data_IF_471280967700
#
_entry.id   IF_471280967700
#
_cell.length_a   1.000
_cell.length_b   1.000
_cell.length_c   1.000
_cell.angle_alpha   90.00
_cell.angle_beta   90.00
_cell.angle_gamma   90.00
#
_symmetry.space_group_name_H-M   'P 1'
#
loop_
_entity.id
_entity.type
_entity.pdbx_description
1 polymer ?
#
# COMPACT_ATOMS: atom_id res chain seq x y z
N UNK A 1 8.77 -11.06 -5.33
CA UNK A 1 9.26 -10.58 -4.19
C UNK A 1 10.54 -9.69 -4.06
N UNK A 2 11.07 -8.85 -3.72
CA UNK A 2 11.53 -7.41 -3.44
C UNK A 2 10.43 -6.16 -4.58
N UNK A 3 11.39 -6.21 -5.41
CA UNK A 3 11.34 -5.18 -6.53
C UNK A 3 12.46 -3.69 -6.61
N UNK A 4 12.29 -2.98 -7.25
CA UNK A 4 12.66 -1.03 -7.00
C UNK A 4 11.74 -0.51 -6.57
N UNK A 5 11.95 -0.62 -5.33
CA UNK A 5 11.09 0.26 -4.58
C UNK A 5 11.93 0.50 -3.39
N UNK A 6 11.70 1.49 -2.21
CA UNK A 6 12.32 1.49 -0.64
C UNK A 6 11.49 0.80 0.05
N UNK A 7 10.33 0.32 0.01
CA UNK A 7 9.92 -1.20 0.55
C UNK A 7 10.61 -2.01 -0.18
N UNK A 8 11.90 -2.21 -0.78
CA UNK A 8 12.29 -3.88 -1.28
C UNK A 8 12.31 -4.83 0.16
N UNK A 9 12.61 -4.33 1.23
CA UNK A 9 12.89 -5.81 2.19
C UNK A 9 11.46 -6.00 2.96
N UNK A 10 10.88 -5.02 2.98
CA UNK A 10 9.19 -5.00 3.50
C UNK A 10 8.50 -5.77 2.48
N UNK A 11 8.35 -5.97 1.10
CA UNK A 11 8.56 -6.61 0.05
C UNK A 11 8.82 -8.20 0.58
N UNK A 12 10.40 -8.49 0.12
CA UNK A 12 10.93 -9.38 0.82
C UNK A 12 10.18 -10.10 1.87
N UNK A 13 9.77 -9.49 3.06
CA UNK A 13 9.43 -10.37 4.32
C UNK A 13 7.83 -10.81 3.99
N UNK A 14 6.97 -9.90 3.38
CA UNK A 14 5.88 -9.97 3.00
C UNK A 14 5.55 -11.15 2.25
N UNK A 15 6.67 -11.32 1.09
CA UNK A 15 6.85 -12.53 0.08
C UNK A 15 7.23 -13.43 0.61
N UNK A 16 7.73 -13.59 1.79
CA UNK A 16 8.31 -14.80 2.45
C UNK A 16 7.52 -15.31 3.23
N UNK A 17 6.31 -14.61 3.75
CA UNK A 17 5.52 -15.05 4.46
C UNK A 17 4.44 -15.47 3.94
N UNK A 18 3.84 -14.72 2.91
CA UNK A 18 3.18 -15.55 1.82
C UNK A 18 3.44 -17.21 1.19
N UNK A 19 4.90 -17.00 0.65
CA UNK A 19 5.33 -18.14 0.31
C UNK A 19 5.09 -18.95 1.32
N UNK A 20 5.73 -18.94 2.59
CA UNK A 20 5.55 -20.37 3.62
C UNK A 20 4.19 -20.69 3.99
N UNK A 21 3.39 -19.93 3.73
CA UNK A 21 1.68 -19.95 4.41
C UNK A 21 0.79 -20.54 3.04
N UNK A 22 1.30 -20.02 1.66
CA UNK A 22 0.50 -21.38 0.63
C UNK A 22 0.18 -22.36 0.72
N UNK A 23 -1.23 -23.31 0.30
CA UNK A 23 -1.11 -24.40 0.95
C UNK A 23 -0.76 -25.45 -0.42
N UNK A 24 0.49 -26.26 0.38
CA UNK A 24 1.06 -26.71 -0.82
C UNK A 24 0.55 -27.89 -1.30
N UNK A 25 -0.62 -28.77 -0.59
CA UNK A 25 -1.70 -29.51 -1.10
C UNK A 25 -2.55 -29.19 -2.77
N UNK A 26 -2.56 -27.13 -3.05
CA UNK A 26 -3.23 -26.79 -3.17
C UNK A 26 -2.40 -26.54 -4.90
N UNK A 27 -0.97 -25.82 -4.58
CA UNK A 27 -0.19 -25.11 -5.48
C UNK A 27 0.97 -25.36 -5.09
N UNK A 28 1.45 -25.60 -6.19
CA UNK A 28 3.51 -26.08 -6.45
C UNK A 28 3.92 -24.06 -6.82
N UNK A 29 4.22 -23.99 -5.58
CA UNK A 29 4.82 -22.54 -5.58
C UNK A 29 6.40 -22.33 -5.71
N UNK A 30 6.87 -21.15 -6.66
CA UNK A 30 7.58 -20.91 -7.23
C UNK A 30 8.34 -19.23 -6.82
N UNK A 31 9.50 -18.91 -5.71
CA UNK A 31 9.87 -17.74 -5.68
C UNK A 31 10.51 -16.69 -6.96
N UNK A 32 10.32 -15.80 -6.93
CA UNK A 32 10.66 -15.23 -8.45
C UNK A 32 10.91 -13.59 -7.55
N UNK A 33 12.69 -13.45 -7.21
CA UNK A 33 13.09 -12.30 -7.00
C UNK A 33 12.85 -11.45 -7.86
N UNK A 34 12.90 -10.01 -7.83
CA UNK A 34 13.11 -8.77 -8.45
C UNK A 34 14.05 -7.57 -7.27
N UNK A 35 15.43 -7.40 -7.76
CA UNK A 35 16.37 -6.73 -7.30
C UNK A 35 16.22 -5.35 -7.10
N UNK A 36 16.77 -4.63 -6.66
CA UNK A 36 16.79 -3.32 -6.78
C UNK A 36 16.81 -2.62 -7.78
N UNK A 37 17.86 -3.18 -8.86
CA UNK A 37 17.56 -2.47 -9.77
C UNK A 37 16.58 -3.09 -10.69
N UNK A 38 15.96 -4.08 -10.33
CA UNK A 38 14.71 -4.16 -11.08
C UNK A 38 14.92 -5.39 -12.33
N UNK A 39 16.23 -6.12 -12.07
CA UNK A 39 16.41 -7.76 -12.36
C UNK A 39 15.52 -8.88 -11.76
N UNK A 40 15.14 -9.98 -12.67
CA UNK A 40 14.46 -10.55 -12.31
C UNK A 40 15.31 -12.35 -12.25
N UNK A 41 15.26 -12.65 -11.22
CA UNK A 41 15.89 -13.94 -10.93
C UNK A 41 14.89 -15.23 -10.20
N UNK A 42 15.23 -16.28 -10.82
CA UNK A 42 14.29 -17.53 -10.63
C UNK A 42 14.99 -18.63 -11.30
N UNK A 43 14.94 -19.81 -10.40
CA UNK A 43 15.53 -20.89 -11.07
C UNK A 43 14.28 -21.58 -12.05
N UNK A 44 15.22 -21.95 -12.69
CA UNK A 44 13.99 -22.98 -14.26
C UNK A 44 13.03 -24.23 -13.39
N UNK A 45 14.03 -24.91 -12.48
CA UNK A 45 13.43 -25.90 -12.27
C UNK A 45 11.98 -25.93 -10.78
N UNK A 46 11.46 -26.31 -10.36
CA UNK A 46 10.72 -26.09 -9.30
C UNK A 46 11.57 -27.15 -8.08
N UNK A 47 11.33 -26.76 -7.04
CA UNK A 47 12.08 -27.57 -5.86
C UNK A 47 11.00 -27.49 -4.70
N UNK A 48 10.52 -28.51 -4.46
CA UNK A 48 9.64 -28.58 -3.01
C UNK A 48 10.03 -28.23 -1.81
N UNK A 49 11.71 -28.75 -1.80
CA UNK A 49 12.47 -28.80 -0.54
C UNK A 49 13.02 -27.23 -0.11
N UNK A 50 12.69 -25.76 -1.09
CA UNK A 50 12.83 -24.87 -0.95
C UNK A 50 12.35 -24.14 0.10
N UNK A 51 13.18 -23.61 1.34
CA UNK A 51 12.66 -23.05 2.24
C UNK A 51 13.21 -21.65 2.68
N UNK A 52 12.39 -20.57 2.91
CA UNK A 52 12.57 -18.89 3.47
C UNK A 52 13.52 -19.46 4.76
N UNK A 53 14.75 -18.73 4.65
CA UNK A 53 15.72 -19.32 6.31
C UNK A 53 14.91 -17.75 6.84
N UNK A 54 14.52 -18.36 8.37
CA UNK A 54 14.25 -17.35 9.10
C UNK A 54 16.04 -16.43 9.52
N UNK A 55 16.24 -15.42 9.08
CA UNK A 55 17.32 -14.54 9.34
C UNK A 55 16.75 -13.31 9.45
N UNK A 56 17.67 -12.81 10.70
CA UNK A 56 16.80 -11.61 11.01
C UNK A 56 17.43 -10.50 10.00
N UNK A 57 16.63 -9.90 9.95
CA UNK A 57 16.81 -8.29 8.92
C UNK A 57 18.18 -7.24 9.18
N UNK A 58 19.45 -7.52 8.35
CA UNK A 58 20.12 -7.02 8.08
C UNK A 58 20.61 -6.69 6.86
N UNK A 59 21.28 -5.92 6.52
CA UNK A 59 22.30 -5.41 4.71
C UNK A 59 22.37 -6.55 3.96
N UNK A 60 22.73 -7.63 4.51
CA UNK A 60 22.44 -9.28 3.84
C UNK A 60 21.27 -9.92 3.90
N UNK A 61 19.81 -9.32 4.39
CA UNK A 61 18.82 -10.15 3.90
C UNK A 61 18.36 -10.29 2.75
N UNK A 62 18.06 -9.45 1.69
CA UNK A 62 18.26 -9.72 0.51
C UNK A 62 18.82 -10.51 -0.28
N UNK A 63 20.20 -10.41 0.25
CA UNK A 63 20.80 -11.45 -0.52
C UNK A 63 20.83 -12.79 -0.09
N UNK A 64 20.57 -12.95 1.24
CA UNK A 64 20.47 -14.47 1.95
C UNK A 64 19.08 -14.71 1.44
N UNK A 65 17.74 -14.26 1.10
CA UNK A 65 16.63 -14.40 0.78
C UNK A 65 16.62 -15.44 -0.75
N UNK A 66 17.73 -14.09 -1.56
CA UNK A 66 17.70 -14.50 -2.42
C UNK A 66 18.80 -16.36 -2.87
N UNK A 67 19.82 -16.22 -2.35
CA UNK A 67 20.66 -17.33 -2.36
C UNK A 67 20.00 -18.75 -1.68
N UNK A 68 18.99 -18.57 -1.50
CA UNK A 68 18.10 -19.42 -0.86
C UNK A 68 17.16 -20.66 -1.69
N UNK A 69 17.48 -19.24 -2.74
CA UNK A 69 16.20 -20.30 -3.77
C UNK A 69 16.91 -20.26 -5.41
N UNK A 70 17.88 -19.41 -5.27
CA UNK A 70 18.95 -19.27 -6.63
C UNK A 70 20.26 -19.10 -6.05
N UNK A 71 20.83 -20.61 -6.55
CA UNK A 71 22.56 -20.25 -7.14
C UNK A 71 23.12 -19.15 -7.21
N UNK A 72 23.58 -18.02 -6.37
CA UNK A 72 24.30 -16.84 -7.18
C UNK A 72 25.28 -16.90 -7.97
N UNK A 73 25.81 -17.91 -7.78
CA UNK A 73 27.16 -18.33 -8.40
C UNK A 73 27.40 -18.79 -9.87
N UNK A 74 25.87 -18.97 -10.64
CA UNK A 74 25.51 -18.72 -11.84
C UNK A 74 24.50 -18.42 -12.44
N UNK A 75 23.57 -17.15 -11.32
CA UNK A 75 22.45 -16.71 -11.59
C UNK A 75 22.36 -15.64 -12.65
N UNK A 76 22.33 -15.94 -13.78
CA UNK A 76 21.97 -14.60 -14.47
C UNK A 76 20.63 -14.13 -14.37
N UNK A 77 20.45 -12.80 -14.44
CA UNK A 77 19.23 -11.74 -14.89
C UNK A 77 18.44 -12.54 -16.01
N UNK A 78 17.56 -12.39 -15.62
CA UNK A 78 16.66 -13.53 -17.13
C UNK A 78 15.49 -12.07 -17.29
N UNK A 79 14.83 -12.00 -18.79
CA UNK A 79 14.57 -10.61 -18.96
C UNK A 79 13.10 -11.19 -18.66
N UNK A 80 11.93 -10.55 -18.05
CA UNK A 80 10.74 -11.15 -17.59
C UNK A 80 9.65 -11.36 -18.55
N UNK A 81 9.94 -10.63 -20.26
CA UNK A 81 9.13 -10.82 -21.88
C UNK A 81 9.86 -12.49 -22.36
N UNK A 82 10.98 -11.86 -21.81
CA UNK A 82 11.26 -13.48 -22.75
C UNK A 82 11.16 -14.79 -22.25
N UNK A 83 10.08 -14.71 -21.02
CA UNK A 83 9.46 -16.06 -20.61
C UNK A 83 8.42 -15.95 -19.85
N UNK A 84 7.27 -15.13 -20.54
CA UNK A 84 5.84 -15.09 -19.96
C UNK A 84 5.05 -15.81 -19.04
N UNK A 85 5.74 -17.02 -19.05
CA UNK A 85 5.03 -18.22 -18.36
C UNK A 85 6.74 -18.11 -17.05
N UNK A 86 7.28 -17.61 -16.96
CA UNK A 86 8.39 -17.69 -15.94
C UNK A 86 8.95 -19.61 -15.34
N UNK A 87 8.84 -20.39 -16.70
CA UNK A 87 8.41 -21.91 -16.74
C UNK A 87 7.21 -22.19 -16.32
N UNK A 88 6.29 -21.82 -16.39
CA UNK A 88 4.79 -22.62 -16.66
C UNK A 88 3.94 -21.92 -15.54
N UNK A 89 3.98 -20.92 -14.65
CA UNK A 89 3.63 -20.40 -13.89
C UNK A 89 1.88 -20.02 -14.26
N UNK A 90 0.95 -20.37 -13.84
CA UNK A 90 -0.15 -20.04 -13.83
C UNK A 90 -0.59 -18.86 -13.71
N UNK A 91 0.09 -18.08 -12.43
CA UNK A 91 -0.42 -17.21 -11.65
C UNK A 91 0.61 -16.51 -10.44
N UNK A 92 1.12 -15.20 -10.58
CA UNK A 92 1.66 -14.34 -10.02
C UNK A 92 1.14 -14.20 -8.39
N UNK A 93 1.67 -13.96 -7.31
CA UNK A 93 1.42 -13.94 -5.71
C UNK A 93 2.00 -12.59 -5.86
N UNK A 94 1.39 -11.61 -5.93
CA UNK A 94 2.27 -10.32 -5.82
C UNK A 94 2.63 -9.77 -4.03
N UNK A 95 3.46 -9.75 -3.85
CA UNK A 95 3.84 -9.09 -2.22
C UNK A 95 4.94 -8.48 -2.40
N UNK A 96 4.73 -7.35 -3.22
CA UNK A 96 5.64 -5.99 -3.52
C UNK A 96 4.55 -5.25 -2.98
N UNK A 97 5.53 -3.91 -2.99
CA UNK A 97 5.10 -3.05 -1.64
C UNK A 97 5.63 -1.79 -2.77
N UNK A 98 5.25 -0.61 -2.43
CA UNK A 98 5.62 0.99 -3.24
C UNK A 98 5.73 0.70 -4.67
N UNK A 99 6.04 2.10 -5.42
CA UNK A 99 6.28 2.04 -6.63
C UNK A 99 5.46 1.27 -7.52
N UNK A 100 6.36 0.53 -8.44
CA UNK A 100 6.30 -0.48 -9.51
C UNK A 100 5.07 -1.53 -9.03
N UNK A 101 4.97 -1.61 -7.93
CA UNK A 101 4.18 -3.23 -7.32
C UNK A 101 2.97 -2.41 -7.30
N UNK A 102 3.12 -1.46 -6.79
CA UNK A 102 0.90 -0.63 -5.92
C UNK A 102 0.82 0.40 -6.68
N UNK A 103 1.43 0.92 -7.92
CA UNK A 103 0.93 2.06 -8.90
C UNK A 103 0.11 1.75 -10.44
N UNK A 104 -0.15 0.03 -10.23
CA UNK A 104 -0.60 -0.10 -11.51
C UNK A 104 0.42 -0.94 -12.61
N UNK A 105 1.87 -0.44 -12.28
CA UNK A 105 2.67 -0.83 -13.45
C UNK A 105 2.77 -2.52 -13.79
N UNK A 106 3.04 -2.66 -12.43
CA UNK A 106 3.33 -4.61 -12.33
C UNK A 106 2.40 -4.79 -12.60
N UNK A 107 0.97 -4.76 -12.57
CA UNK A 107 -0.28 -5.18 -12.66
C UNK A 107 -0.36 -5.04 -14.38
N UNK A 108 0.01 -4.11 -15.64
CA UNK A 108 -0.17 -3.77 -16.72
C UNK A 108 0.83 -4.32 -17.59
N UNK A 109 2.15 -4.70 -17.59
CA UNK A 109 3.37 -6.20 -17.11
C UNK A 109 2.49 -7.25 -17.50
N UNK A 110 1.77 -7.54 -16.32
CA UNK A 110 1.55 -8.98 -16.64
C UNK A 110 0.01 -8.86 -17.11
N UNK A 111 -1.07 -8.23 -17.15
CA UNK A 111 -2.31 -8.03 -17.98
C UNK A 111 -1.80 -8.16 -19.55
N UNK A 112 -0.65 -7.71 -20.04
CA UNK A 112 -0.44 -7.78 -21.63
C UNK A 112 0.21 -8.43 -22.08
N UNK A 113 0.89 -9.23 -20.90
CA UNK A 113 1.31 -10.38 -21.12
C UNK A 113 0.37 -12.02 -20.95
N UNK A 114 -0.72 -11.47 -20.59
CA UNK A 114 -1.70 -12.47 -20.24
C UNK A 114 -1.60 -13.29 -18.91
N UNK A 115 -1.21 -13.06 -18.03
CA UNK A 115 -0.49 -13.49 -16.97
C UNK A 115 -1.58 -13.78 -15.74
N UNK A 116 -2.35 -14.53 -15.52
CA UNK A 116 -2.81 -14.05 -13.86
C UNK A 116 -2.18 -13.26 -12.91
N UNK A 117 -2.48 -12.85 -11.94
CA UNK A 117 -2.08 -12.13 -11.24
C UNK A 117 -3.30 -11.79 -9.68
N UNK A 118 -2.57 -11.93 -8.38
CA UNK A 118 -3.68 -11.40 -7.18
C UNK A 118 -3.38 -9.89 -6.88
N UNK A 119 -5.16 -9.61 -6.39
CA UNK A 119 -5.13 -8.25 -6.12
C UNK A 119 -5.71 -7.33 -7.07
N UNK A 120 -5.69 -6.28 -6.82
CA UNK A 120 -6.54 -5.21 -7.68
C UNK A 120 -5.76 -4.85 -8.90
N UNK A 121 -6.71 -4.65 -9.82
CA UNK A 121 -5.73 -4.21 -11.25
C UNK A 121 -5.70 -2.97 -11.59
N UNK A 122 -5.09 -2.68 -12.80
CA UNK A 122 -4.54 -1.68 -13.11
C UNK A 122 -4.87 -0.32 -13.05
N UNK A 123 -6.25 0.07 -12.93
CA UNK A 123 -6.89 1.22 -12.50
C UNK A 123 -7.10 1.16 -11.46
N UNK A 124 -7.28 0.48 -10.54
CA UNK A 124 -7.40 0.15 -9.16
C UNK A 124 -6.27 0.46 -8.57
N UNK A 125 -5.33 -0.21 -8.62
CA UNK A 125 -3.50 0.04 -8.38
C UNK A 125 -3.28 1.72 -8.27
N UNK A 126 -3.49 2.31 -9.84
CA UNK A 126 -2.98 3.35 -10.21
C UNK A 126 -4.07 4.12 -9.12
N UNK A 127 -5.16 4.25 -9.34
CA UNK A 127 -6.40 5.18 -8.57
C UNK A 127 -5.73 5.34 -6.79
N UNK A 128 -5.48 4.21 -6.37
CA UNK A 128 -5.25 4.09 -5.03
C UNK A 128 -3.95 4.86 -4.64
N UNK A 129 -2.77 4.65 -5.66
CA UNK A 129 -2.11 4.83 -5.31
C UNK A 129 -1.58 6.97 -5.26
N UNK A 130 -2.87 7.65 -6.43
CA UNK A 130 -3.17 8.78 -6.59
C UNK A 130 -3.74 8.99 -5.90
N UNK A 131 -3.00 9.95 -4.42
CA UNK A 131 -4.22 10.74 -3.32
C UNK A 131 -4.51 11.29 -3.61
N UNK A 132 -4.65 12.48 -4.86
CA UNK A 132 -5.38 13.62 -4.72
C UNK A 132 -6.80 12.70 -5.48
N UNK A 133 -6.41 11.80 -6.92
CA UNK A 133 -7.31 11.19 -7.41
C UNK A 133 -8.45 10.27 -6.51
N UNK A 134 -7.67 9.34 -5.91
CA UNK A 134 -8.56 8.41 -5.04
C UNK A 134 -9.15 9.62 -3.50
N UNK A 135 -9.10 10.61 -3.03
CA UNK A 135 -9.79 11.19 -2.38
C UNK A 135 -11.15 12.24 -3.31
N UNK A 136 -10.77 12.47 -4.63
CA UNK A 136 -11.74 13.02 -5.26
C UNK A 136 -12.94 12.18 -5.45
N UNK A 137 -12.81 10.78 -5.50
CA UNK A 137 -13.81 9.50 -5.54
C UNK A 137 -14.19 9.04 -4.48
N UNK A 138 -13.48 9.36 -3.58
CA UNK A 138 -13.87 8.99 -1.80
C UNK A 138 -14.78 10.26 -1.16
N UNK A 139 -14.99 11.53 -2.08
CA UNK A 139 -15.57 12.29 -1.80
C UNK A 139 -17.07 12.28 -3.05
N UNK A 140 -16.72 11.44 -4.00
CA UNK A 140 -18.32 11.46 -4.59
C UNK A 140 -18.93 10.38 -4.05
N UNK A 141 -18.44 9.75 -3.29
CA UNK A 141 -19.49 8.20 -2.71
C UNK A 141 -19.47 9.16 -1.41
N UNK A 142 -19.45 10.05 -0.99
CA UNK A 142 -19.79 10.56 0.59
C UNK A 142 -19.49 10.04 1.55
N UNK A 143 -17.94 9.84 1.19
CA UNK A 143 -17.00 9.61 2.56
C UNK A 143 -16.51 10.30 2.78
N UNK A 144 -16.35 11.11 4.57
CA UNK A 144 -15.72 11.88 4.77
C UNK A 144 -14.35 12.29 4.00
N UNK A 145 -13.90 13.20 3.59
CA UNK A 145 -12.41 13.19 3.25
C UNK A 145 -11.62 14.78 4.02
N UNK A 146 -10.80 14.70 4.54
CA UNK A 146 -10.32 16.03 5.06
C UNK A 146 -10.18 16.85 3.74
N UNK A 147 -10.49 18.98 4.08
CA UNK A 147 -10.24 19.17 2.83
C UNK A 147 -9.34 18.98 2.12
N UNK A 148 -8.76 19.63 0.75
CA UNK A 148 -7.53 19.43 0.06
C UNK A 148 -7.54 19.67 -0.92
N UNK A 149 -6.17 20.12 -1.86
CA UNK A 149 -5.97 20.50 -2.89
C UNK A 149 -4.70 19.78 -3.49
N UNK A 150 -4.54 20.19 -5.00
CA UNK A 150 -2.84 19.78 -5.70
C UNK A 150 -2.81 21.09 -5.65
N UNK A 151 -1.05 21.16 -5.50
CA UNK A 151 -0.42 21.87 -6.03
C UNK A 151 0.97 20.93 -7.07
N UNK A 152 1.06 21.76 -8.10
CA UNK A 152 2.10 21.27 -9.12
C UNK A 152 3.14 21.83 -9.45
N UNK A 153 4.19 21.32 -9.93
CA UNK A 153 5.47 22.43 -9.52
C UNK A 153 5.38 23.29 -10.52
N UNK A 154 5.09 23.36 -11.74
CA UNK A 154 4.39 24.46 -12.77
C UNK A 154 3.67 25.40 -12.24
N UNK A 155 2.95 25.10 -11.45
CA UNK A 155 1.55 26.45 -10.82
C UNK A 155 2.95 27.25 -9.77
N UNK A 156 3.38 26.02 -9.21
CA UNK A 156 4.91 26.78 -7.83
C UNK A 156 5.39 27.86 -8.69
N UNK A 157 6.28 27.00 -9.39
CA UNK A 157 7.17 27.94 -10.06
C UNK A 157 6.74 29.31 -10.52
N UNK A 158 5.65 28.96 -11.33
CA UNK A 158 4.82 30.14 -11.82
C UNK A 158 4.40 31.45 -10.74
N UNK A 159 3.91 30.78 -9.78
CA UNK A 159 3.68 32.06 -8.77
C UNK A 159 4.65 32.44 -7.85
N UNK A 160 5.89 31.98 -7.81
CA UNK A 160 7.11 31.60 -7.25
C UNK A 160 7.65 33.14 -7.92
N UNK A 161 7.52 33.11 -9.56
CA UNK A 161 8.66 34.42 -10.75
C UNK A 161 7.16 35.34 -10.60
N UNK A 162 5.97 35.57 -10.31
CA UNK A 162 5.11 36.08 -10.43
C UNK A 162 5.09 37.22 -9.02
N UNK A 163 4.88 36.54 -8.07
CA UNK A 163 4.90 37.31 -6.88
C UNK A 163 6.35 37.95 -6.23
N UNK A 164 7.63 37.56 -7.15
CA UNK A 164 8.85 38.08 -6.43
C UNK A 164 9.87 37.61 -5.33
N UNK A 165 9.11 36.27 -4.95
CA UNK A 165 8.88 36.17 -3.77
C UNK A 165 8.09 36.07 -2.53
N UNK A 166 6.63 37.09 -2.82
CA UNK A 166 5.84 37.39 -2.49
C UNK A 166 4.84 36.03 -1.88
N UNK A 167 3.93 35.60 -0.77
CA UNK A 167 3.04 35.15 0.31
C UNK A 167 2.42 34.16 -1.28
N UNK A 168 3.38 32.95 -1.64
CA UNK A 168 2.46 32.24 -2.55
C UNK A 168 1.67 31.38 -1.84
N UNK A 169 0.92 31.40 -0.57
CA UNK A 169 0.02 30.66 -0.18
C UNK A 169 -1.14 31.62 -0.38
N UNK A 170 -1.66 32.74 -0.01
CA UNK A 170 -2.19 33.63 -0.51
C UNK A 170 -3.06 33.72 -1.53
N UNK A 171 -1.71 33.67 -2.45
CA UNK A 171 -2.58 33.69 -3.69
C UNK A 171 -3.25 32.20 -4.62
N UNK A 172 -2.39 30.87 -4.22
CA UNK A 172 -2.92 29.13 -4.24
C UNK A 172 -3.81 29.37 -3.31
N UNK A 173 -3.91 29.55 -2.49
CA UNK A 173 -5.09 28.81 -1.39
C UNK A 173 -6.51 29.77 -2.04
N UNK A 174 -6.59 30.54 -2.20
CA UNK A 174 -8.17 31.64 -2.69
C UNK A 174 -9.08 30.92 -3.34
N UNK A 175 -8.57 29.42 -4.40
CA UNK A 175 -9.30 28.55 -4.63
C UNK A 175 -9.71 27.56 -4.12
N UNK A 176 -9.37 27.51 -3.07
CA UNK A 176 -9.24 25.86 -2.28
C UNK A 176 -9.80 26.46 -0.52
N UNK A 177 -9.56 27.68 -0.01
CA UNK A 177 -9.76 27.78 1.74
C UNK A 177 -9.10 27.21 2.27
N UNK A 178 -8.59 26.87 2.52
CA UNK A 178 -7.46 25.62 2.75
C UNK A 178 -7.51 26.14 5.00
N UNK A 179 -7.12 25.91 6.11
CA UNK A 179 -6.46 26.01 6.97
C UNK A 179 -5.62 25.70 7.34
N UNK A 180 -4.63 26.18 7.79
CA UNK A 180 -3.36 25.77 8.81
C UNK A 180 -4.04 25.04 10.52
N UNK A 181 -3.44 23.74 10.74
CA UNK A 181 -2.17 23.03 9.99
C UNK A 181 -2.59 22.68 8.62
N UNK A 182 -1.34 21.84 8.03
CA UNK A 182 -1.73 21.27 6.67
C UNK A 182 -0.91 19.90 6.61
N UNK A 183 -1.48 19.16 6.32
CA UNK A 183 -0.03 18.17 5.80
C UNK A 183 0.09 17.81 4.44
N UNK A 184 1.33 17.76 3.98
CA UNK A 184 1.55 17.80 2.35
C UNK A 184 2.18 16.44 2.33
N UNK A 185 1.75 15.34 1.47
CA UNK A 185 2.14 14.21 1.09
C UNK A 185 2.46 14.24 -0.68
N UNK A 186 3.36 13.79 -1.19
CA UNK A 186 3.78 13.31 -2.84
C UNK A 186 2.62 12.54 -3.34
N UNK A 187 1.78 13.28 -4.16
CA UNK A 187 0.38 12.50 -5.04
C UNK A 187 0.61 11.07 -5.08
N UNK A 188 2.03 10.79 -5.11
CA UNK A 188 2.18 9.23 -5.56
C UNK A 188 3.47 8.79 -4.48
N UNK A 189 3.23 7.22 -4.71
CA UNK A 189 4.61 7.12 -3.72
C UNK A 189 4.20 6.71 -2.10
N UNK A 190 4.73 5.85 -1.56
CA UNK A 190 4.26 5.12 -0.10
C UNK A 190 5.58 5.89 1.27
N UNK A 191 5.20 5.10 1.98
CA UNK A 191 5.81 5.11 3.46
C UNK A 191 6.36 6.39 4.24
N UNK A 192 5.28 7.19 3.90
CA UNK A 192 5.61 9.05 4.49
C UNK A 192 7.16 9.53 3.48
N UNK A 193 7.40 9.00 3.16
CA UNK A 193 8.58 9.90 2.46
C UNK A 193 8.16 11.13 1.88
N UNK A 194 8.62 12.14 1.78
CA UNK A 194 8.78 13.70 1.44
C UNK A 194 7.07 14.26 2.56
N UNK A 195 6.56 13.96 3.24
CA UNK A 195 5.59 14.05 4.03
C UNK A 195 5.93 15.21 4.77
N UNK A 196 4.89 15.94 5.06
CA UNK A 196 5.30 16.90 6.40
C UNK A 196 3.92 17.71 6.29
N UNK A 197 4.27 17.90 8.12
CA UNK A 197 2.86 19.35 8.60
C UNK A 197 3.60 20.25 8.26
N UNK A 198 2.96 21.00 8.09
CA UNK A 198 3.52 23.02 7.97
C UNK A 198 1.78 23.71 9.01
N UNK A 199 2.54 24.40 9.91
CA UNK A 199 1.67 25.01 10.83
C UNK A 199 1.38 26.30 10.28
N UNK A 200 2.07 26.95 9.04
CA UNK A 200 1.98 28.29 8.52
C UNK A 200 2.71 28.34 6.66
N UNK A 201 2.70 29.29 6.41
CA UNK A 201 2.94 29.96 4.98
C UNK A 201 4.23 29.37 4.46
N UNK A 202 5.37 30.27 5.58
CA UNK A 202 6.73 30.52 5.27
C UNK A 202 7.10 28.69 4.94
N UNK A 203 6.97 27.73 6.40
CA UNK A 203 6.88 26.55 6.24
C UNK A 203 7.02 25.52 4.99
N UNK A 204 5.63 25.99 4.74
CA UNK A 204 4.73 25.80 3.75
C UNK A 204 5.61 25.50 2.48
N UNK A 205 5.67 26.82 1.88
CA UNK A 205 6.62 27.30 0.63
C UNK A 205 7.79 27.02 0.82
N UNK A 206 8.94 26.83 1.60
CA UNK A 206 10.05 26.14 1.83
C UNK A 206 10.14 25.00 1.83
N UNK A 207 9.32 24.17 2.30
CA UNK A 207 9.25 22.88 2.62
C UNK A 207 8.98 22.25 1.02
N UNK A 208 7.95 22.69 0.22
CA UNK A 208 7.73 23.08 -1.18
C UNK A 208 8.49 22.97 -2.20
N UNK A 209 9.23 23.75 -1.72
CA UNK A 209 10.60 23.96 -2.59
C UNK A 209 11.29 22.88 -2.59
N UNK A 210 11.86 21.93 -1.62
CA UNK A 210 12.55 21.48 -1.62
C UNK A 210 12.05 19.67 -2.36
N UNK A 211 10.61 19.65 -2.16
CA UNK A 211 9.99 18.74 -2.42
C UNK A 211 10.24 18.72 -4.36
N UNK A 212 9.85 19.77 -4.19
CA UNK A 212 9.51 19.74 -6.13
C UNK A 212 10.83 19.87 -6.53
N UNK A 213 12.58 19.43 -6.43
CA UNK A 213 13.21 19.01 -6.75
C UNK A 213 13.00 17.43 -7.21
N UNK A 214 12.63 16.95 -6.47
CA UNK A 214 12.36 15.50 -6.42
C UNK A 214 11.00 14.78 -7.40
N UNK A 215 9.58 15.76 -6.96
CA UNK A 215 8.57 14.97 -7.24
C UNK A 215 7.47 16.85 -8.06
N UNK A 216 6.55 16.26 -8.65
CA UNK A 216 5.98 17.50 -9.52
C UNK A 216 4.32 17.49 -8.96
N UNK A 217 3.89 16.74 -7.90
CA UNK A 217 2.57 17.42 -8.01
C UNK A 217 2.36 16.94 -5.95
N UNK A 218 2.17 17.48 -5.44
CA UNK A 218 1.71 17.52 -3.55
C UNK A 218 0.20 17.86 -3.70
N UNK A 219 -0.70 16.72 -2.70
CA UNK A 219 -1.30 16.62 -1.99
C UNK A 219 -1.07 17.80 -0.87
N UNK A 220 -2.20 18.69 -0.45
CA UNK A 220 -2.22 19.47 0.43
C UNK A 220 -3.18 19.42 1.04
N UNK A 221 -3.78 18.59 2.67
CA UNK A 221 -4.84 18.62 2.97
C UNK A 221 -4.63 19.27 4.58
N UNK A 222 -6.07 19.59 4.67
CA UNK A 222 -6.18 19.71 6.74
C UNK A 222 -5.76 18.94 7.22
N UNK A 223 -5.10 19.48 8.32
CA UNK A 223 -4.78 18.14 9.65
C UNK A 223 -6.13 17.56 9.89
N UNK A 224 -6.31 17.04 10.25
CA UNK A 224 -7.16 15.71 11.24
C UNK A 224 -6.49 15.24 12.19
N UNK A 225 -7.29 15.79 13.65
CA UNK A 225 -6.53 15.42 14.69
C UNK A 225 -7.45 13.96 15.28
N UNK A 226 -6.82 12.71 15.90
CA UNK A 226 -7.97 11.83 15.78
C UNK A 226 -7.24 10.70 16.53
N UNK A 227 -7.95 9.16 16.28
CA UNK A 227 -7.39 8.23 16.53
C UNK A 227 -6.99 7.25 15.21
N UNK A 228 -5.93 6.65 14.79
CA UNK A 228 -5.61 6.24 14.12
C UNK A 228 -6.50 4.58 13.18
N UNK A 229 -7.05 4.50 13.32
CA UNK A 229 -7.91 3.03 12.16
C UNK A 229 -7.36 2.56 11.06
N UNK A 230 -7.67 1.47 11.01
CA UNK A 230 -7.32 0.57 9.90
C UNK A 230 -8.29 -0.48 9.59
N UNK A 231 -8.90 -0.61 8.36
CA UNK A 231 -9.58 -1.52 8.20
C UNK A 231 -9.47 -2.21 6.57
N UNK A 232 -9.44 -3.23 7.36
CA UNK A 232 -9.26 -4.69 5.93
C UNK A 232 -10.56 -4.67 4.93
N UNK A 233 -10.47 -4.66 3.51
CA UNK A 233 -11.58 -5.53 2.97
C UNK A 233 -10.86 -7.10 2.30
N UNK A 234 -11.96 -7.93 2.32
CA UNK A 234 -11.53 -9.30 1.75
C UNK A 234 -12.24 -9.61 0.66
N UNK A 235 -12.54 -10.27 -0.40
CA UNK A 235 -13.15 -11.39 -0.96
C UNK A 235 -13.12 -12.20 -0.71
N UNK A 236 -14.51 -13.49 -0.40
CA UNK A 236 -14.26 -14.79 -0.24
C UNK A 236 -15.00 -15.46 -1.18
N UNK A 237 -14.83 -16.63 -1.34
CA UNK A 237 -15.56 -17.69 -2.52
C UNK A 237 -16.47 -18.08 -1.17
N UNK A 238 -17.65 -18.76 -1.52
CA UNK A 238 -18.45 -19.66 -0.57
C UNK A 238 -18.61 -20.78 -1.01
N UNK A 239 -18.21 -21.17 -1.93
CA UNK A 239 -18.76 -22.24 -2.80
C UNK A 239 -19.68 -22.02 -4.04
N UNK A 240 -20.15 -20.86 -4.40
CA UNK A 240 -20.97 -20.64 -5.11
C UNK A 240 -20.54 -18.85 -5.43
N UNK A 241 -20.68 -18.26 -4.83
CA UNK A 241 -20.02 -16.81 -5.35
C UNK A 241 -18.77 -16.13 -4.39
N UNK A 242 -18.56 -14.83 -5.14
CA UNK A 242 -17.72 -14.23 -4.59
C UNK A 242 -18.39 -13.30 -3.16
N UNK A 243 -18.04 -12.96 -2.51
CA UNK A 243 -18.58 -12.12 -1.48
C UNK A 243 -17.38 -11.12 -0.97
N UNK A 244 -17.70 -9.24 -0.98
CA UNK A 244 -16.55 -9.05 0.40
C UNK A 244 -17.38 -7.96 1.51
N UNK A 245 -16.76 -8.22 1.90
CA UNK A 245 -17.01 -7.46 3.62
C UNK A 245 -15.79 -7.46 4.29
N UNK A 246 -15.76 -5.93 4.86
CA UNK A 246 -14.86 -5.59 5.96
C UNK A 246 -14.54 -6.68 7.47
N UNK A 247 -13.38 -6.33 7.45
CA UNK A 247 -13.17 -6.88 8.56
C UNK A 247 -13.50 -5.88 10.14
N UNK A 248 -12.87 -6.70 10.90
CA UNK A 248 -12.94 -6.50 12.25
C UNK A 248 -11.46 -4.51 12.00
N UNK A 249 -12.21 -3.46 12.74
CA UNK A 249 -10.81 -2.16 12.10
C UNK A 249 -9.34 -2.62 13.27
N UNK A 250 -8.58 -2.32 13.27
CA UNK A 250 -7.68 -2.03 14.07
C UNK A 250 -6.97 -1.13 14.18
N UNK A 251 -7.40 -0.15 15.76
CA UNK A 251 -6.63 0.50 16.06
C UNK A 251 -4.99 0.77 16.53
N UNK A 252 -4.15 2.03 15.76
CA UNK A 252 -3.16 2.44 15.63
C UNK A 252 -2.33 3.37 16.93
N UNK A 253 -2.04 3.04 17.50
CA UNK A 253 -1.69 3.95 19.26
C UNK A 253 -0.08 4.08 18.67
N UNK A 254 0.34 5.45 18.45
CA UNK A 254 1.86 5.57 18.66
C UNK A 254 2.18 5.50 20.13
N UNK A 255 3.10 5.28 20.02
CA UNK A 255 4.37 5.40 21.35
C UNK A 255 4.55 6.95 21.66
N UNK A 256 4.67 7.92 20.40
CA UNK A 256 4.72 8.97 20.16
C UNK A 256 4.15 10.04 19.87
N UNK A 257 4.17 11.05 19.44
CA UNK A 257 3.15 12.07 18.99
C UNK A 257 3.72 12.16 17.45
N UNK A 258 4.46 11.58 16.90
CA UNK A 258 4.85 12.18 15.68
C UNK A 258 5.40 10.34 15.29
N UNK A 259 4.99 10.37 13.88
CA UNK A 259 4.81 9.34 13.16
C UNK A 259 6.30 9.78 11.90
N UNK A 260 7.53 9.07 12.17
CA UNK A 260 8.98 8.85 11.61
C UNK A 260 8.59 7.50 11.18
N UNK A 261 9.49 7.46 9.64
CA UNK A 261 9.58 5.97 8.65
C UNK A 261 10.35 5.18 9.46
N UNK A 262 11.18 5.46 10.66
CA UNK A 262 11.26 4.45 11.15
C UNK A 262 10.82 4.12 12.14
N UNK A 263 9.92 4.57 13.11
CA UNK A 263 8.48 3.99 13.98
C UNK A 263 7.85 3.10 13.54
N UNK A 264 7.33 2.82 12.25
CA UNK A 264 6.46 1.71 11.28
C UNK A 264 6.87 0.60 10.78
N UNK A 265 7.83 0.37 11.39
CA UNK A 265 8.93 -0.68 10.76
C UNK A 265 9.57 -0.86 11.96
N UNK A 266 9.91 -0.44 13.07
CA UNK A 266 10.72 -1.25 14.19
C UNK A 266 9.72 -1.86 15.28
N UNK A 267 9.83 -2.54 15.68
CA UNK A 267 8.52 -3.90 16.76
C UNK A 267 8.93 -3.06 17.97
N UNK A 268 7.64 -2.71 18.16
CA UNK A 268 7.49 -1.78 19.98
C UNK A 268 7.59 -0.57 19.86
N UNK A 269 7.03 0.58 18.75
CA UNK A 269 6.54 1.49 18.44
C UNK A 269 5.38 2.02 18.61
N UNK A 270 4.71 0.99 18.05
CA UNK A 270 3.50 1.02 18.15
C UNK A 270 2.59 0.11 18.72
N UNK A 271 1.33 0.38 19.51
CA UNK A 271 0.51 -0.60 20.19
C UNK A 271 -0.64 -0.51 18.82
N UNK A 272 -0.89 -2.18 18.75
CA UNK A 272 -1.98 -2.38 17.93
C UNK A 272 -2.91 -2.71 18.32
N UNK A 273 -4.60 -2.44 18.53
CA UNK A 273 -5.32 -3.19 19.05
C UNK A 273 -6.20 -3.76 17.57
N UNK A 274 -6.68 -4.91 17.79
CA UNK A 274 -7.72 -5.98 16.79
C UNK A 274 -8.58 -6.42 18.13
N UNK A 275 -9.86 -6.35 17.72
CA UNK A 275 -10.81 -5.16 17.19
C UNK A 275 -10.56 -4.07 17.81
N UNK A 276 -10.50 -2.76 17.17
CA UNK A 276 -10.49 -1.71 17.98
C UNK A 276 -11.43 -1.15 19.28
N UNK A 277 -10.97 -0.78 20.07
CA UNK A 277 -12.23 -0.50 21.11
C UNK A 277 -12.37 0.88 20.99
N UNK A 278 -13.85 0.68 19.99
CA UNK A 278 -14.60 1.92 19.54
C UNK A 278 -16.48 1.49 19.68
N UNK A 279 -17.22 2.87 19.79
CA UNK A 279 -18.65 2.09 19.79
C UNK A 279 -18.97 1.37 18.24
N UNK A 280 -19.94 0.70 18.66
CA UNK A 280 -20.05 -0.12 17.37
C UNK A 280 -20.58 0.79 16.13
N UNK A 281 -21.24 1.74 16.63
CA UNK A 281 -21.97 2.69 15.40
C UNK A 281 -20.52 3.10 14.75
N UNK A 282 -19.27 3.65 15.22
CA UNK A 282 -18.04 4.01 14.53
C UNK A 282 -17.58 2.91 13.67
N UNK A 283 -17.36 1.15 14.37
CA UNK A 283 -16.57 0.44 13.68
C UNK A 283 -17.60 0.51 12.63
N UNK A 284 -19.22 0.24 12.66
CA UNK A 284 -19.82 0.18 11.37
C UNK A 284 -19.99 0.96 10.03
N UNK A 285 -19.49 2.57 10.72
CA UNK A 285 -19.37 2.90 9.36
C UNK A 285 -17.58 3.10 8.78
N UNK A 286 -16.65 2.97 9.87
CA UNK A 286 -15.25 2.45 9.25
C UNK A 286 -15.45 1.32 8.38
N UNK A 287 -16.51 -0.15 8.82
CA UNK A 287 -16.49 -1.17 7.79
C UNK A 287 -17.19 -0.62 6.37
N UNK A 288 -18.59 -0.11 6.76
CA UNK A 288 -19.40 0.55 5.45
C UNK A 288 -18.32 1.41 4.58
N UNK A 289 -17.25 2.29 4.94
CA UNK A 289 -16.35 3.19 4.17
C UNK A 289 -15.50 2.26 3.94
N UNK A 290 -14.81 1.44 4.25
CA UNK A 290 -13.98 1.02 3.55
C UNK A 290 -14.16 0.11 2.44
N UNK A 291 -15.70 -0.63 2.79
CA UNK A 291 -15.99 -0.96 1.46
C UNK A 291 -16.78 -0.44 0.59
N UNK A 292 -16.93 1.21 0.62
CA UNK A 292 -17.33 2.07 -0.51
C UNK A 292 -16.35 2.30 -1.13
N UNK A 293 -14.89 2.95 -0.45
CA UNK A 293 -13.34 3.00 -1.14
C UNK A 293 -12.95 1.81 -1.68
N UNK A 294 -12.98 0.68 -1.57
CA UNK A 294 -12.74 -0.50 -2.44
C UNK A 294 -13.55 -1.17 -3.18
N UNK A 295 -14.98 -0.82 -3.28
CA UNK A 295 -15.56 -0.90 -4.57
C UNK A 295 -15.39 1.03 -5.71
N UNK A 296 -15.39 1.84 -5.15
CA UNK A 296 -15.26 3.19 -5.70
C UNK A 296 -13.85 2.85 -6.50
N UNK A 297 -12.92 2.38 -5.95
CA UNK A 297 -11.90 2.36 -7.01
C UNK A 297 -11.62 1.45 -7.66
N UNK A 298 -12.17 0.23 -7.61
CA UNK A 298 -12.10 -0.96 -8.80
C UNK A 298 -11.64 -2.22 -7.75
N UNK A 299 -10.99 -1.56 -6.61
CA UNK A 299 -10.70 -2.94 -5.89
C UNK A 299 -10.85 -4.52 -6.22
N UNK A 300 -10.06 -5.18 -6.37
CA UNK A 300 -10.60 -6.73 -6.19
C UNK A 300 -9.76 -7.17 -5.04
N UNK A 301 -10.02 -8.57 -4.61
CA UNK A 301 -9.59 -9.18 -3.97
C UNK A 301 -9.53 -8.88 -2.38
N UNK A 302 -8.69 -7.81 -2.06
CA UNK A 302 -7.95 -7.48 -0.89
C UNK A 302 -7.60 -5.90 -0.90
N UNK A 303 -8.19 -5.20 -0.24
CA UNK A 303 -7.65 -3.93 0.41
C UNK A 303 -7.30 -3.62 1.77
N UNK A 304 -6.50 -2.93 2.00
CA UNK A 304 -6.70 -1.62 3.36
C UNK A 304 -6.72 -0.16 3.81
N UNK A 305 -7.96 0.13 4.41
CA UNK A 305 -8.33 1.72 4.14
C UNK A 305 -7.84 2.26 5.10
N UNK A 306 -7.26 2.98 5.36
CA UNK A 306 -6.95 3.89 6.52
C UNK A 306 -7.51 5.26 6.88
N UNK A 307 -7.78 4.97 8.47
CA UNK A 307 -8.87 7.01 8.79
C UNK A 307 -7.76 7.13 9.60
N UNK A 308 -8.56 8.55 10.19
CA UNK A 308 -8.70 9.41 11.31
C UNK A 308 -9.71 9.13 11.69
N UNK A 309 -10.17 8.36 12.69
CA UNK A 309 -11.93 9.04 13.60
C UNK A 309 -11.34 10.05 14.47
N UNK A 310 -12.30 11.45 14.30
CA UNK A 310 -12.19 12.77 14.76
C UNK A 310 -12.61 12.66 16.10
N UNK A 311 -12.66 13.26 17.20
CA UNK A 311 -13.54 13.35 18.78
C UNK A 311 -15.33 12.67 19.18
N UNK A 312 -15.59 13.60 17.96
CA UNK A 312 -17.01 13.75 17.33
C UNK A 312 -17.38 11.74 17.01
N UNK A 313 -16.59 11.25 16.55
CA UNK A 313 -16.87 9.95 15.84
C UNK A 313 -16.74 9.82 14.58
N UNK A 314 -16.62 11.15 13.84
CA UNK A 314 -16.42 10.72 12.45
C UNK A 314 -15.19 10.63 11.85
N UNK A 315 -15.41 9.23 11.50
CA UNK A 315 -14.17 8.58 10.60
C UNK A 315 -13.75 9.30 8.94
N UNK A 316 -12.77 10.02 9.29
CA UNK A 316 -12.24 10.39 7.79
C UNK A 316 -11.13 9.12 6.89
N UNK A 317 -11.52 9.31 6.02
CA UNK A 317 -10.79 8.47 5.29
C UNK A 317 -9.06 9.23 4.71
N UNK A 318 -8.10 8.46 4.81
CA UNK A 318 -6.71 8.90 4.69
C UNK A 318 -6.18 7.88 3.06
N UNK A 319 -6.30 7.13 3.10
CA UNK A 319 -5.82 6.48 1.75
C UNK A 319 -6.30 4.81 2.01
N UNK A 320 -6.26 3.95 0.58
CA UNK A 320 -6.52 2.38 0.75
C UNK A 320 -5.68 2.07 -0.09
N UNK A 321 -4.94 1.35 0.17
CA UNK A 321 -3.55 0.60 -0.38
C UNK A 321 -3.78 -0.59 -0.96
N UNK A 322 -3.59 -1.17 -1.82
CA UNK A 322 -3.91 -2.39 -2.71
C UNK A 322 -2.94 -3.39 -2.84
N UNK A 323 -2.13 -3.48 -2.44
CA UNK A 323 -1.22 -4.59 -1.35
C UNK A 323 -0.54 -4.37 -0.22
N UNK A 324 -1.39 -4.29 0.74
CA UNK A 324 -1.25 -4.15 2.18
C UNK A 324 0.11 -5.38 2.74
N UNK A 325 0.85 -4.39 3.83
CA UNK A 325 1.54 -5.83 4.27
C UNK A 325 0.66 -6.90 4.69
N UNK A 326 1.72 -8.08 4.60
CA UNK A 326 1.03 -9.49 4.71
C UNK A 326 1.85 -10.33 5.79
N UNK A 327 2.64 -9.36 6.79
CA UNK A 327 3.75 -10.51 7.07
C UNK A 327 2.69 -10.92 8.47
N UNK A 328 3.02 -11.98 9.45
CA UNK A 328 2.24 -12.66 10.41
C UNK A 328 1.66 -11.33 11.59
N UNK A 329 2.46 -10.20 11.69
CA UNK A 329 2.26 -8.90 12.75
C UNK A 329 1.60 -7.85 11.54
N UNK A 330 1.27 -7.79 10.25
CA UNK A 330 0.70 -6.96 9.32
C UNK A 330 -0.89 -7.24 10.19
N UNK A 331 -1.52 -5.82 9.65
CA UNK A 331 -2.92 -5.54 9.78
C UNK A 331 -3.76 -6.56 9.45
N UNK A 332 -3.73 -6.47 7.91
CA UNK A 332 -5.03 -7.47 7.85
C UNK A 332 -4.93 -8.96 8.07
N UNK A 333 -3.56 -9.41 8.17
CA UNK A 333 -3.47 -11.08 9.41
C UNK A 333 -4.20 -10.69 10.81
N UNK A 334 -3.54 -9.83 11.56
CA UNK A 334 -4.46 -9.67 12.61
C UNK A 334 -5.67 -9.44 12.41
N UNK A 335 -6.42 -8.81 11.95
CA UNK A 335 -7.81 -8.57 11.68
C UNK A 335 -8.71 -10.19 11.23
N UNK A 336 -8.05 -10.64 10.20
CA UNK A 336 -8.33 -12.08 9.90
C UNK A 336 -8.02 -12.95 11.51
N UNK A 337 -7.29 -13.39 11.40
CA UNK A 337 -7.28 -13.86 13.16
C UNK A 337 -8.31 -13.70 13.82
N UNK A 338 -9.07 -12.51 14.37
CA UNK A 338 -9.81 -11.93 15.52
C UNK A 338 -11.47 -12.36 14.63
N UNK A 339 -11.42 -12.99 13.90
CA UNK A 339 -12.56 -13.51 13.32
C UNK A 339 -12.52 -14.72 12.90
N UNK A 340 -11.02 -15.68 13.12
CA UNK A 340 -10.97 -16.85 13.01
C UNK A 340 -10.69 -16.87 11.71
N UNK A 341 -9.90 -16.69 10.70
CA UNK A 341 -10.14 -16.64 9.14
C UNK A 341 -8.57 -16.59 9.26
N UNK A 342 -8.20 -18.11 8.76
CA UNK A 342 -6.70 -18.77 8.48
C UNK A 342 -5.62 -17.25 7.09
N UNK A 343 -4.79 -16.88 7.54
CA UNK A 343 -3.76 -16.29 6.30
C UNK A 343 -3.87 -17.59 5.06
N UNK A 344 -4.01 -18.98 5.60
CA UNK A 344 -3.95 -19.89 4.32
C UNK A 344 -5.00 -19.88 2.89
N UNK A 345 -6.28 -19.91 4.25
CA UNK A 345 -7.78 -19.52 3.27
C UNK A 345 -7.52 -17.89 2.55
N UNK A 346 -7.01 -16.83 3.44
CA UNK A 346 -7.01 -16.13 2.72
C UNK A 346 -6.18 -15.96 1.34
N UNK A 347 -5.27 -16.54 1.24
CA UNK A 347 -3.98 -16.75 0.23
C UNK A 347 -4.78 -17.53 -0.50
N UNK A 348 -5.44 -18.05 -0.51
CA UNK A 348 -6.53 -19.59 -1.23
C UNK A 348 -7.58 -18.76 -2.04
N UNK A 349 -8.14 -17.73 -1.72
CA UNK A 349 -9.39 -17.21 -2.06
C UNK A 349 -8.50 -15.95 -2.75
N UNK A 350 -6.93 -15.43 -2.51
CA UNK A 350 -6.56 -14.20 -3.55
C UNK A 350 -5.86 -15.44 -4.84
N UNK A 351 -5.15 -16.14 -4.73
CA UNK A 351 -4.92 -17.46 -5.87
C UNK A 351 -6.19 -17.70 -6.70
N UNK A 352 -7.51 -17.94 -5.93
CA UNK A 352 -8.62 -18.65 -6.74
C UNK A 352 -9.07 -17.34 -7.74
N UNK A 353 -9.12 -15.90 -6.59
CA UNK A 353 -10.00 -14.76 -7.58
C UNK A 353 -8.74 -13.84 -9.12
N UNK A 354 -7.86 -14.35 -8.46
CA UNK A 354 -6.67 -14.32 -9.27
C UNK A 354 -6.76 -14.76 -11.11
N UNK A 355 -6.90 -16.17 -10.70
CA UNK A 355 -6.92 -17.38 -11.79
C UNK A 355 -8.35 -16.50 -12.53
N UNK A 356 -9.71 -16.36 -11.71
CA UNK A 356 -10.69 -16.40 -12.47
C UNK A 356 -10.98 -15.11 -13.41
N UNK A 357 -9.85 -13.87 -13.28
CA UNK A 357 -9.70 -12.59 -13.66
C UNK A 357 -10.12 -12.31 -15.14
#
# INVERSE_FOLDING_TARGET
MGGKSSEHDVSLRSSSFIYNTLDRSLFKVKPIFISKDGYWYYSDEWNPNWKVPEIPVNEDYSKNVLASFVNLTNAKPKLAWQDPSCGGCKIFVLGLHGGEGEDGRMQAFLEMTGISYTGSGVLASSLAMDKYRSNLIFQSQGIPVAKFAEIKKDEFLKLEKLNQGNNIWQEWNQAYNLSFPVFCKPTTGGSSLGTFRSDNEDVWQSKLKKIFETENRMLVQENTKGREVSCGVLERWDGAEWSKFALPPTEIIPSSEFFDYEAKYIPGKSREVTPAEMPKEIIDKIQRYSLLAHNALGCRTYSRTDFIVTEDGTPWILETNTLPGMTGTSLIPQQASAVGISMKDVFSWLVQSGLER
#
